data_IF_084888473956
#
_entry.id   IF_084888473956
#
_cell.length_a   1.000
_cell.length_b   1.000
_cell.length_c   1.000
_cell.angle_alpha   90.00
_cell.angle_beta   90.00
_cell.angle_gamma   90.00
#
_symmetry.space_group_name_H-M   'P 1'
#
loop_
_entity.id
_entity.type
_entity.pdbx_description
1 polymer ?
#
# COMPACT_ATOMS: atom_id res chain seq x y z
N UNK A 1 -7.14 -10.58 6.98
CA UNK A 1 -6.35 -9.24 6.16
C UNK A 1 -7.41 -8.16 5.66
N UNK A 2 -7.81 -6.72 6.54
CA UNK A 2 -8.73 -6.13 5.97
C UNK A 2 -8.38 -4.86 4.69
N UNK A 3 -7.17 -5.84 4.25
CA UNK A 3 -6.32 -5.35 3.17
C UNK A 3 -7.07 -5.20 1.78
N UNK A 4 -8.12 -6.53 1.94
CA UNK A 4 -8.75 -6.71 0.55
C UNK A 4 -9.09 -5.88 0.01
N UNK A 5 -9.79 -5.02 0.19
CA UNK A 5 -10.36 -3.74 -0.37
C UNK A 5 -9.26 -3.49 -1.71
N UNK A 6 -7.75 -3.44 -0.95
CA UNK A 6 -6.38 -2.58 -1.86
C UNK A 6 -6.30 -3.59 -2.59
N UNK A 7 -6.16 -4.72 -2.77
CA UNK A 7 -5.99 -6.07 -3.81
C UNK A 7 -5.66 -5.74 -5.62
N UNK A 8 -6.93 -5.08 -6.26
CA UNK A 8 -6.21 -4.71 -7.34
C UNK A 8 -5.86 -3.41 -7.19
N UNK A 9 -5.75 -2.29 -6.57
CA UNK A 9 -5.11 -1.06 -6.76
C UNK A 9 -3.37 -1.22 -6.28
N UNK A 10 -3.49 -2.50 -5.75
CA UNK A 10 -1.80 -2.74 -5.28
C UNK A 10 -1.30 -4.19 -6.14
N UNK A 11 -1.89 -4.40 -7.74
CA UNK A 11 -1.49 -5.14 -8.57
C UNK A 11 -1.53 -4.06 -9.58
N UNK A 12 -2.19 -3.33 -10.13
CA UNK A 12 -2.57 -2.47 -11.01
C UNK A 12 -2.70 -0.87 -10.52
N UNK A 13 -1.41 -0.35 -11.38
CA UNK A 13 -1.31 1.09 -10.89
C UNK A 13 -2.24 2.27 -11.84
N UNK A 14 -3.11 1.81 -12.25
CA UNK A 14 -4.28 2.41 -13.09
C UNK A 14 -5.71 1.73 -12.38
N UNK A 15 -5.61 0.79 -11.60
CA UNK A 15 -6.91 0.47 -11.22
C UNK A 15 -7.87 1.42 -10.22
N UNK A 16 -8.88 2.06 -10.05
CA UNK A 16 -8.98 2.37 -9.20
C UNK A 16 -9.32 2.55 -7.99
N UNK A 17 -8.93 3.40 -6.71
CA UNK A 17 -8.76 2.56 -5.22
C UNK A 17 -10.17 3.02 -4.37
N UNK A 18 -10.61 1.74 -4.23
CA UNK A 18 -11.63 1.78 -3.52
C UNK A 18 -11.75 2.77 -1.54
N UNK A 19 -12.77 3.46 -1.67
CA UNK A 19 -12.91 4.65 -0.47
C UNK A 19 -12.33 3.38 0.74
N UNK A 20 -12.78 2.09 1.18
CA UNK A 20 -12.44 1.45 2.01
C UNK A 20 -10.93 1.04 2.16
N UNK A 21 -10.16 0.60 0.79
CA UNK A 21 -9.10 0.46 1.01
C UNK A 21 -8.25 1.74 1.25
N UNK A 22 -8.83 3.31 1.23
CA UNK A 22 -8.14 4.29 1.93
C UNK A 22 -8.16 4.21 3.12
N UNK A 23 -9.69 3.98 3.59
CA UNK A 23 -9.77 4.12 4.97
C UNK A 23 -8.78 3.29 5.98
N UNK A 24 -8.49 1.88 5.10
CA UNK A 24 -7.69 0.43 5.79
C UNK A 24 -6.42 1.27 5.82
N UNK A 25 -5.84 1.74 4.66
CA UNK A 25 -4.35 2.02 4.81
C UNK A 25 -3.85 3.41 5.09
N UNK A 26 -5.10 4.02 5.22
CA UNK A 26 -4.35 5.83 6.29
C UNK A 26 -3.71 5.16 7.72
N UNK A 27 -4.10 4.22 8.43
CA UNK A 27 -3.02 3.65 9.43
C UNK A 27 -1.81 3.65 9.66
N UNK A 28 -1.48 2.22 8.05
CA UNK A 28 -0.02 2.24 7.97
C UNK A 28 0.51 3.49 7.19
N UNK A 29 0.23 4.23 6.08
CA UNK A 29 0.65 5.41 5.68
C UNK A 29 1.17 6.44 6.75
N UNK A 30 0.99 6.31 7.59
CA UNK A 30 1.83 7.51 8.59
C UNK A 30 3.17 6.30 9.46
N UNK A 31 2.61 5.24 9.34
CA UNK A 31 4.22 4.48 9.65
C UNK A 31 4.85 3.65 8.16
N UNK A 32 5.85 4.29 7.60
CA UNK A 32 6.74 3.82 6.77
C UNK A 32 7.04 2.60 6.59
N UNK A 33 7.64 2.18 8.04
CA UNK A 33 8.10 0.97 8.30
C UNK A 33 6.94 -0.70 8.49
N UNK A 34 5.82 0.33 8.49
CA UNK A 34 4.88 -0.55 8.56
C UNK A 34 4.23 -1.15 7.59
N UNK A 35 4.22 -0.22 6.97
CA UNK A 35 3.43 -0.02 5.53
C UNK A 35 4.12 -1.12 4.60
N UNK A 36 5.70 -0.83 4.06
CA UNK A 36 6.56 -1.68 3.91
C UNK A 36 6.71 -2.76 4.61
N UNK A 37 6.42 -3.64 5.93
CA UNK A 37 6.65 -4.70 6.28
C UNK A 37 4.98 -5.60 5.52
N UNK A 38 4.26 -5.35 5.67
CA UNK A 38 2.99 -5.58 5.14
C UNK A 38 3.21 -5.58 3.37
N UNK A 39 3.28 -4.41 2.49
CA UNK A 39 3.39 -4.75 1.28
C UNK A 39 4.61 -5.92 0.88
N UNK A 40 5.30 -6.39 1.57
CA UNK A 40 6.61 -6.98 1.73
C UNK A 40 6.15 -8.50 2.29
N UNK A 41 5.50 -8.81 2.80
CA UNK A 41 4.99 -9.75 3.92
C UNK A 41 4.55 -11.03 2.88
N UNK A 42 4.53 -12.45 3.33
CA UNK A 42 4.79 -13.55 1.94
C UNK A 42 3.38 -13.83 1.38
N UNK A 43 2.22 -12.90 2.34
CA UNK A 43 0.53 -12.73 2.49
C UNK A 43 0.61 -12.05 1.06
N UNK A 44 1.29 -11.33 0.88
CA UNK A 44 1.25 -9.79 0.06
C UNK A 44 1.69 -10.59 -1.29
N UNK A 45 2.76 -10.96 -1.20
CA UNK A 45 3.38 -11.51 -2.62
C UNK A 45 2.53 -12.79 -3.30
N UNK A 46 1.84 -13.64 -2.34
CA UNK A 46 1.61 -14.91 -3.10
C UNK A 46 0.21 -14.55 -3.45
N UNK A 47 -0.68 -12.89 -3.07
CA UNK A 47 -1.68 -12.54 -3.74
C UNK A 47 -1.50 -11.31 -5.35
N UNK A 48 -0.18 -11.86 -5.10
CA UNK A 48 0.22 -10.86 -6.62
C UNK A 48 0.10 -9.37 -6.32
N UNK A 49 0.40 -8.95 -5.51
CA UNK A 49 0.28 -7.56 -5.08
C UNK A 49 1.90 -7.30 -5.52
N UNK A 50 2.08 -5.82 -6.21
CA UNK A 50 3.52 -5.70 -6.61
C UNK A 50 3.97 -4.25 -5.88
N UNK A 51 5.00 -4.38 -4.97
CA UNK A 51 5.10 -3.49 -3.73
C UNK A 51 5.33 -2.37 -4.26
N UNK A 52 5.68 -1.71 -5.55
CA UNK A 52 6.18 -0.59 -6.31
C UNK A 52 4.57 0.39 -6.40
N UNK A 53 3.42 -0.81 -6.84
CA UNK A 53 2.41 0.08 -7.80
C UNK A 53 2.01 -0.07 -6.25
N UNK A 54 1.77 -0.66 -5.11
CA UNK A 54 1.18 -0.77 -3.68
C UNK A 54 1.54 0.87 -2.86
N UNK A 55 3.19 0.63 -2.99
CA UNK A 55 3.53 1.94 -2.73
C UNK A 55 3.25 3.68 -2.99
N UNK A 56 2.28 3.63 -4.18
CA UNK A 56 1.37 4.24 -4.69
C UNK A 56 0.34 5.02 -4.07
N UNK A 57 -0.50 3.54 -3.46
CA UNK A 57 -1.57 4.10 -3.05
C UNK A 57 -1.75 4.96 -1.96
N UNK A 58 -1.03 5.18 -0.91
CA UNK A 58 -1.34 6.41 -0.20
C UNK A 58 -1.53 7.61 -1.02
N UNK A 59 -0.51 7.72 -2.02
CA UNK A 59 -0.86 9.09 -3.26
C UNK A 59 -1.89 9.32 -3.80
N UNK A 60 -2.76 8.02 -4.24
CA UNK A 60 -3.77 8.30 -5.15
C UNK A 60 -4.78 8.33 -4.04
N UNK A 61 -4.41 7.62 -3.18
CA UNK A 61 -5.92 7.80 -1.85
C UNK A 61 -5.66 9.78 -1.30
N UNK A 62 -4.61 10.64 -1.78
CA UNK A 62 -4.34 11.78 -1.56
C UNK A 62 -4.30 11.83 0.18
N UNK A 63 -3.49 11.08 0.05
CA UNK A 63 -2.86 11.38 2.20
C UNK A 63 -1.88 12.53 2.00
N UNK A 64 -2.23 13.98 3.08
CA UNK A 64 -1.44 14.99 3.31
C UNK A 64 -0.04 14.25 4.10
N UNK A 65 0.16 12.85 4.69
CA UNK A 65 1.11 12.70 5.39
C UNK A 65 1.95 11.37 4.52
N UNK A 66 2.02 11.33 3.60
CA UNK A 66 2.47 10.14 2.74
C UNK A 66 4.10 10.22 3.07
N UNK A 67 4.49 9.02 3.22
CA UNK A 67 6.04 8.74 3.09
C UNK A 67 6.82 8.83 1.54
N UNK A 68 7.26 10.18 1.22
CA UNK A 68 7.89 10.98 0.24
C UNK A 68 9.58 10.35 -0.03
N UNK A 69 9.55 9.08 -0.48
CA UNK A 69 10.76 9.11 -1.17
C UNK A 69 11.76 7.85 -0.32
N UNK A 70 10.49 7.19 0.65
CA UNK A 70 10.47 6.41 1.60
C UNK A 70 10.76 4.65 0.50
N UNK A 71 12.06 3.90 0.72
CA UNK A 71 12.08 2.57 0.25
C UNK A 71 12.19 1.55 1.07
N UNK A 72 11.43 0.89 0.51
CA UNK A 72 11.12 -0.23 1.90
C UNK A 72 12.61 -1.17 1.54
N UNK A 73 12.79 -1.91 2.23
CA UNK A 73 13.82 -2.89 2.13
C UNK A 73 15.34 -2.70 2.17
N UNK A 74 15.59 -1.95 2.58
CA UNK A 74 17.07 -1.21 2.80
C UNK A 74 17.23 -2.03 3.90
N UNK A 75 18.15 -3.08 4.39
CA UNK A 75 18.68 -3.51 5.51
C UNK A 75 19.78 -2.34 5.98
#
# INVERSE_FOLDING_TARGET
MKLAPCAGAAQDANAGVPGGCCAQIRRFAQNPKCLCAVLLSDTAKASGVQPETALTIPKRCNFANRPIGYKCGRK
#
